data_IF_009087007458
#
_entry.id   IF_009087007458
#
_cell.length_a   1.000
_cell.length_b   1.000
_cell.length_c   1.000
_cell.angle_alpha   90.00
_cell.angle_beta   90.00
_cell.angle_gamma   90.00
#
_symmetry.space_group_name_H-M   'P 1'
#
loop_
_entity.id
_entity.type
_entity.pdbx_description
1 polymer ?
#
# COMPACT_ATOMS: atom_id res chain seq x y z
N UNK A 1 22.45 18.26 -13.21
CA UNK A 1 21.61 19.28 -12.99
C UNK A 1 20.95 19.62 -11.71
N UNK A 2 22.07 20.04 -10.54
CA UNK A 2 21.34 20.13 -8.97
C UNK A 2 19.85 20.51 -8.69
N UNK A 3 19.25 19.48 -9.02
CA UNK A 3 17.80 19.40 -8.72
C UNK A 3 17.70 20.22 -7.18
N UNK A 4 17.49 21.63 -7.37
CA UNK A 4 17.19 22.70 -6.33
C UNK A 4 15.40 22.22 -5.68
N UNK A 5 15.77 20.90 -4.40
CA UNK A 5 14.18 20.77 -3.70
C UNK A 5 13.73 21.94 -3.27
N UNK A 6 12.52 22.92 -4.18
CA UNK A 6 12.07 23.77 -3.30
C UNK A 6 11.31 23.35 -1.96
N UNK A 7 11.84 23.96 -0.92
CA UNK A 7 11.08 23.86 0.50
C UNK A 7 9.61 24.30 0.06
N UNK A 8 8.93 22.96 0.24
CA UNK A 8 7.42 23.06 -0.11
C UNK A 8 7.14 23.98 0.95
N UNK A 9 5.92 25.44 0.53
CA UNK A 9 5.30 26.46 1.58
C UNK A 9 4.66 25.47 2.52
N UNK A 10 4.45 25.97 3.85
CA UNK A 10 4.20 25.68 4.98
C UNK A 10 2.85 24.73 5.16
N UNK A 11 2.54 25.47 3.77
CA UNK A 11 0.53 25.17 3.93
C UNK A 11 0.30 23.47 3.27
N UNK A 12 1.17 22.60 3.01
CA UNK A 12 1.13 21.63 2.49
C UNK A 12 0.75 20.36 3.43
N UNK A 13 1.51 20.30 4.29
CA UNK A 13 1.64 19.57 5.49
C UNK A 13 0.55 19.91 6.47
N UNK A 14 0.09 21.15 6.35
CA UNK A 14 -1.57 21.49 7.45
C UNK A 14 -2.82 21.26 6.30
N UNK A 15 -2.63 20.79 5.12
CA UNK A 15 -3.74 20.80 4.55
C UNK A 15 -4.59 19.96 5.30
N UNK A 16 -6.09 20.36 5.14
CA UNK A 16 -7.08 19.54 5.91
C UNK A 16 -7.58 18.48 4.63
N UNK A 17 -8.15 17.11 5.18
CA UNK A 17 -8.90 16.32 4.28
C UNK A 17 -9.85 16.91 3.04
N UNK A 18 -10.21 17.76 3.37
CA UNK A 18 -11.48 18.44 2.14
C UNK A 18 -10.21 18.88 1.02
N UNK A 19 -9.45 19.54 1.67
CA UNK A 19 -8.40 20.58 0.77
C UNK A 19 -7.69 19.39 0.03
N UNK A 20 -7.14 18.42 0.32
CA UNK A 20 -5.90 17.01 -0.30
C UNK A 20 -7.44 16.20 -1.05
N UNK A 21 -8.45 16.30 -0.84
CA UNK A 21 -9.04 15.59 -1.69
C UNK A 21 -9.10 16.09 -2.95
N UNK A 22 -9.89 17.62 -2.88
CA UNK A 22 -9.48 18.44 -3.82
C UNK A 22 -8.62 19.10 -4.75
N UNK A 23 -6.88 19.03 -4.10
CA UNK A 23 -5.57 18.65 -4.29
C UNK A 23 -5.82 17.63 -5.23
N UNK A 24 -6.21 16.39 -5.10
CA UNK A 24 -6.02 14.93 -5.41
C UNK A 24 -7.37 14.85 -7.02
N UNK A 25 -8.26 16.00 -6.67
CA UNK A 25 -8.85 15.81 -7.93
C UNK A 25 -8.69 16.54 -9.08
N UNK A 26 -7.62 18.06 -8.55
CA UNK A 26 -7.43 18.69 -9.44
C UNK A 26 -5.89 17.76 -10.25
N UNK A 27 -5.86 16.89 -10.09
CA UNK A 27 -4.02 16.27 -10.33
C UNK A 27 -4.96 14.96 -11.51
N UNK A 28 -6.17 14.62 -11.27
CA UNK A 28 -6.62 13.89 -12.33
C UNK A 28 -6.47 13.90 -13.91
N UNK A 29 -6.11 15.00 -14.51
CA UNK A 29 -6.64 15.29 -15.78
C UNK A 29 -4.62 15.23 -15.62
N UNK A 30 -3.78 15.68 -15.14
CA UNK A 30 -2.79 15.57 -15.18
C UNK A 30 -1.80 13.48 -15.12
N UNK A 31 -2.57 13.20 -14.45
CA UNK A 31 -2.41 11.82 -14.46
C UNK A 31 -2.86 10.72 -15.09
N UNK A 32 -3.76 11.00 -15.65
CA UNK A 32 -4.41 10.41 -17.18
C UNK A 32 -3.39 10.55 -18.12
N UNK A 33 -3.24 11.93 -18.31
CA UNK A 33 -2.44 12.17 -19.34
C UNK A 33 -0.73 11.36 -19.56
N UNK A 34 -0.49 11.44 -18.14
CA UNK A 34 1.05 10.74 -18.22
C UNK A 34 0.79 9.41 -18.19
N UNK A 35 -0.17 8.64 -17.64
CA UNK A 35 -0.67 7.77 -17.45
C UNK A 35 0.33 6.40 -18.31
N UNK A 36 -0.01 6.40 -20.01
CA UNK A 36 0.68 6.03 -20.93
C UNK A 36 2.15 5.86 -21.47
N UNK A 37 2.79 6.99 -20.85
CA UNK A 37 4.46 7.26 -20.57
C UNK A 37 4.64 6.84 -19.35
N UNK A 38 3.86 6.50 -18.20
CA UNK A 38 4.62 5.90 -16.94
C UNK A 38 4.66 4.55 -16.91
N UNK A 39 3.72 3.95 -17.70
CA UNK A 39 3.79 2.71 -18.05
C UNK A 39 4.90 2.21 -19.00
N UNK A 40 5.08 3.11 -20.40
CA UNK A 40 6.50 2.84 -20.99
C UNK A 40 7.77 2.58 -20.34
N UNK A 41 7.99 4.03 -19.19
CA UNK A 41 8.86 4.19 -18.21
C UNK A 41 9.28 3.14 -17.29
N UNK A 42 8.04 2.86 -17.16
CA UNK A 42 8.03 1.30 -15.95
C UNK A 42 7.99 1.95 -14.51
N UNK A 43 8.12 3.71 -14.23
CA UNK A 43 7.43 4.21 -13.34
C UNK A 43 6.58 5.34 -13.58
N UNK A 44 6.39 6.34 -13.02
CA UNK A 44 5.52 7.64 -12.71
C UNK A 44 6.53 8.44 -14.03
N UNK A 45 5.98 9.51 -14.31
CA UNK A 45 6.65 9.96 -15.01
C UNK A 45 7.26 11.17 -13.70
N UNK A 46 8.20 12.05 -13.81
CA UNK A 46 8.62 12.95 -12.78
C UNK A 46 7.80 13.72 -12.57
N UNK A 47 7.17 14.64 -13.43
CA UNK A 47 6.21 15.13 -13.82
C UNK A 47 4.63 14.96 -12.85
N UNK A 48 3.93 13.47 -12.78
CA UNK A 48 3.08 12.93 -12.09
C UNK A 48 3.61 12.96 -10.47
N UNK A 49 4.53 12.44 -10.00
CA UNK A 49 5.47 12.42 -9.29
C UNK A 49 5.63 13.33 -8.10
N UNK A 50 6.23 14.12 -9.02
CA UNK A 50 6.63 16.03 -8.10
C UNK A 50 5.06 16.68 -8.18
N UNK A 51 4.27 16.65 -8.75
CA UNK A 51 3.01 17.23 -8.66
C UNK A 51 2.11 16.36 -7.81
N UNK A 52 2.02 14.97 -7.74
CA UNK A 52 1.63 14.70 -6.54
C UNK A 52 2.75 14.53 -4.92
N UNK A 53 3.40 14.67 -4.98
CA UNK A 53 4.57 15.17 -3.88
C UNK A 53 4.22 16.68 -3.20
N UNK A 54 4.40 17.24 -4.31
CA UNK A 54 3.53 18.61 -4.38
C UNK A 54 2.27 18.95 -3.77
N UNK A 55 1.25 17.65 -3.38
CA UNK A 55 0.17 18.63 -3.02
C UNK A 55 0.31 17.50 -1.91
N UNK A 56 1.31 16.45 -1.45
CA UNK A 56 0.72 16.33 -0.33
C UNK A 56 0.61 14.54 -0.07
N UNK A 57 0.58 14.23 -1.34
CA UNK A 57 -0.11 13.11 -1.64
C UNK A 57 0.34 11.68 -0.83
N UNK A 58 1.88 12.10 -0.99
CA UNK A 58 2.29 10.74 0.15
C UNK A 58 2.90 10.61 1.56
N UNK A 59 2.20 11.43 2.37
CA UNK A 59 2.92 11.84 3.37
C UNK A 59 1.64 12.00 4.38
N UNK A 60 0.42 11.62 3.72
CA UNK A 60 -0.91 11.75 4.52
C UNK A 60 -1.06 11.21 6.04
N UNK A 61 -0.22 10.19 6.21
CA UNK A 61 0.23 9.10 7.71
C UNK A 61 1.42 9.77 8.55
N UNK A 62 1.70 10.63 7.50
CA UNK A 62 3.22 11.12 8.50
C UNK A 62 2.84 11.73 10.07
N UNK A 63 3.27 11.24 11.35
CA UNK A 63 2.83 11.60 12.41
C UNK A 63 3.14 13.05 12.83
N UNK A 64 2.35 13.76 13.11
CA UNK A 64 2.04 14.98 13.41
C UNK A 64 3.80 15.72 14.25
N UNK A 65 4.03 15.14 15.19
CA UNK A 65 5.55 15.30 15.60
C UNK A 65 6.90 15.85 14.92
N UNK A 66 5.94 15.01 13.37
CA UNK A 66 7.41 15.34 12.34
C UNK A 66 7.13 15.88 11.40
N UNK A 67 6.06 16.72 12.06
CA UNK A 67 4.95 17.83 10.95
C UNK A 67 4.37 17.33 10.01
N UNK A 68 3.70 16.29 10.12
CA UNK A 68 3.06 15.13 9.10
C UNK A 68 1.73 15.97 9.37
N UNK A 69 0.16 15.49 8.38
CA UNK A 69 -1.10 15.53 9.08
C UNK A 69 -1.38 14.38 9.86
N UNK A 70 -1.18 13.32 9.47
CA UNK A 70 -1.66 12.29 10.64
C UNK A 70 -2.96 12.41 9.96
N UNK A 71 -3.41 12.01 8.95
CA UNK A 71 -4.79 11.67 8.62
C UNK A 71 -5.53 10.46 9.31
N UNK A 72 -6.80 10.77 9.42
CA UNK A 72 -7.18 9.29 9.88
C UNK A 72 -7.11 8.07 8.71
N UNK A 73 -7.51 6.98 9.13
CA UNK A 73 -7.30 5.50 7.82
C UNK A 73 -8.45 6.17 6.73
N UNK A 74 -9.34 6.00 7.45
CA UNK A 74 -10.80 6.63 6.14
C UNK A 74 -10.23 7.62 5.42
N UNK A 75 -9.94 9.23 6.07
CA UNK A 75 -9.45 9.78 5.13
C UNK A 75 -8.50 9.80 4.11
N UNK A 76 -7.31 8.99 4.57
CA UNK A 76 -6.19 8.92 3.50
C UNK A 76 -6.97 7.89 2.68
N UNK A 77 -7.72 7.15 3.06
CA UNK A 77 -8.46 6.03 1.86
C UNK A 77 -9.36 6.57 0.73
N UNK A 78 -10.01 7.48 1.10
CA UNK A 78 -10.85 8.48 0.30
C UNK A 78 -9.83 8.76 -1.10
N UNK A 79 -8.87 9.81 -0.36
CA UNK A 79 -8.01 9.94 -1.32
C UNK A 79 -7.29 8.85 -2.13
N UNK A 80 -6.45 7.70 -1.32
CA UNK A 80 -6.33 6.47 -2.26
C UNK A 80 -7.14 6.34 -3.00
N UNK A 81 -8.81 6.08 -2.79
CA UNK A 81 -9.34 5.52 -3.85
C UNK A 81 -9.79 6.36 -5.19
N UNK A 82 -9.70 7.81 -5.12
CA UNK A 82 -9.80 8.74 -5.83
C UNK A 82 -8.62 8.78 -6.95
N UNK A 83 -7.38 8.70 -6.30
CA UNK A 83 -6.13 8.70 -7.31
C UNK A 83 -6.20 7.42 -7.72
N UNK A 84 -6.11 6.67 -7.39
CA UNK A 84 -6.47 4.79 -7.73
C UNK A 84 -7.62 4.57 -9.43
N UNK A 85 -8.62 5.64 -8.96
CA UNK A 85 -9.61 5.56 -9.90
C UNK A 85 -8.73 6.34 -11.42
N UNK A 86 -8.75 7.55 -11.25
CA UNK A 86 -7.66 8.03 -12.17
C UNK A 86 -6.45 7.31 -12.86
N UNK A 87 -5.66 6.74 -12.25
CA UNK A 87 -4.74 5.76 -12.53
C UNK A 87 -4.00 4.52 -11.39
N UNK A 88 -4.07 3.30 -11.73
CA UNK A 88 -3.98 2.07 -11.01
C UNK A 88 -2.73 2.57 -10.00
N UNK A 89 -1.51 2.60 -11.16
CA UNK A 89 -0.18 3.03 -10.99
C UNK A 89 -0.07 4.22 -9.60
N UNK A 90 -0.46 5.50 -10.46
CA UNK A 90 -0.46 6.15 -9.67
C UNK A 90 -1.02 6.08 -8.25
N UNK A 91 -1.86 5.42 -7.73
CA UNK A 91 -2.94 5.04 -6.76
C UNK A 91 -1.75 3.93 -5.42
N UNK A 92 -1.22 3.40 -6.93
CA UNK A 92 0.02 2.42 -5.82
C UNK A 92 1.30 3.27 -5.29
N UNK A 93 1.29 4.00 -5.65
CA UNK A 93 2.52 5.27 -5.28
C UNK A 93 2.19 6.00 -3.91
N UNK A 94 0.35 6.32 -4.25
CA UNK A 94 -0.44 6.76 -3.27
C UNK A 94 -0.26 5.62 -1.65
N UNK A 95 -0.86 4.65 -2.28
CA UNK A 95 -0.81 2.95 -0.90
C UNK A 95 0.31 3.30 -0.46
N UNK A 96 1.59 2.66 -0.89
CA UNK A 96 3.26 2.23 -0.95
C UNK A 96 3.54 3.50 0.24
N UNK A 97 3.72 4.83 -0.43
CA UNK A 97 4.68 5.82 -0.03
C UNK A 97 3.74 6.17 1.66
N UNK A 98 2.53 6.03 1.44
CA UNK A 98 1.88 6.45 2.77
C UNK A 98 2.32 5.34 3.79
N UNK A 99 2.61 3.73 3.16
CA UNK A 99 2.46 3.00 4.37
C UNK A 99 4.37 2.76 5.17
N UNK A 100 4.78 3.88 3.96
CA UNK A 100 6.60 3.97 4.10
C UNK A 100 6.47 4.90 5.43
N UNK A 101 5.69 6.00 4.70
CA UNK A 101 5.84 7.41 5.50
C UNK A 101 4.67 7.41 7.11
N UNK A 102 4.35 6.22 7.34
CA UNK A 102 3.47 6.21 8.64
C UNK A 102 4.36 4.95 9.39
N UNK A 103 5.04 3.99 8.40
CA UNK A 103 5.86 3.25 9.86
C UNK A 103 7.24 3.56 10.06
N UNK A 104 8.26 4.35 8.81
CA UNK A 104 9.13 5.05 8.80
C UNK A 104 8.93 6.23 10.41
N UNK A 105 8.42 6.95 10.08
CA UNK A 105 7.71 8.03 10.98
C UNK A 105 7.39 7.75 12.38
N UNK A 106 6.81 6.78 12.39
CA UNK A 106 6.01 6.13 13.61
C UNK A 106 7.34 5.26 14.35
N UNK A 107 8.44 4.34 13.95
CA UNK A 107 9.09 3.44 14.32
C UNK A 107 10.41 3.71 14.49
N UNK A 108 11.27 4.48 13.49
CA UNK A 108 12.28 5.31 13.45
C UNK A 108 12.87 5.71 14.91
N UNK A 109 14.14 5.94 15.56
CA UNK A 109 14.27 6.67 16.66
C UNK A 109 14.64 7.57 16.08
N UNK A 110 14.09 9.17 17.51
CA UNK A 110 14.12 10.31 16.57
C UNK A 110 15.45 10.96 15.90
N UNK A 111 16.89 10.56 16.01
CA UNK A 111 17.58 10.69 15.11
C UNK A 111 17.73 10.28 13.65
N UNK A 112 17.17 9.49 13.82
CA UNK A 112 16.76 8.80 12.53
C UNK A 112 15.39 9.48 11.74
N UNK A 113 14.78 9.51 12.33
CA UNK A 113 13.16 10.58 11.74
C UNK A 113 13.50 11.99 11.72
N UNK A 114 14.36 12.54 12.52
CA UNK A 114 14.51 13.56 12.05
C UNK A 114 15.70 14.17 11.02
N UNK A 115 16.74 13.12 10.21
CA UNK A 115 17.69 12.98 9.28
C UNK A 115 16.48 12.50 8.22
N UNK A 116 15.65 12.19 7.82
CA UNK A 116 14.58 12.01 6.87
C UNK A 116 13.53 12.65 6.38
N UNK A 117 12.85 13.44 7.85
CA UNK A 117 11.98 14.32 7.68
C UNK A 117 12.02 15.40 8.47
N UNK A 118 13.29 15.85 9.09
CA UNK A 118 13.75 16.97 9.64
C UNK A 118 13.80 18.27 8.67
N UNK A 119 13.52 19.57 9.08
CA UNK A 119 13.38 20.93 8.56
C UNK A 119 12.35 20.73 7.19
N UNK A 120 10.82 19.84 7.51
CA UNK A 120 10.07 20.10 6.93
C UNK A 120 10.11 19.37 5.35
N UNK A 121 10.95 18.14 5.07
CA UNK A 121 10.88 17.97 4.28
C UNK A 121 10.08 17.11 3.17
N UNK A 122 9.65 16.87 2.44
CA UNK A 122 8.72 16.16 1.64
C UNK A 122 9.83 14.93 1.08
N UNK A 123 10.65 14.13 2.09
CA UNK A 123 11.77 12.88 1.84
C UNK A 123 10.40 11.69 1.14
N UNK A 124 11.04 10.75 0.04
CA UNK A 124 10.38 9.94 -0.11
C UNK A 124 11.43 8.80 -0.22
N UNK A 125 10.88 7.81 0.88
CA UNK A 125 11.62 6.46 0.91
C UNK A 125 10.81 5.44 0.42
N UNK A 126 11.53 4.51 -0.29
CA UNK A 126 10.80 3.48 -0.87
C UNK A 126 11.97 2.08 -0.78
N UNK A 127 10.84 0.82 -0.80
CA UNK A 127 11.60 -0.39 -0.58
C UNK A 127 10.64 -1.89 -0.25
N UNK A 128 11.56 -2.51 0.16
CA UNK A 128 10.69 -3.99 0.97
C UNK A 128 10.35 -3.95 2.21
N UNK A 129 9.86 -3.60 3.02
CA UNK A 129 9.95 -4.21 4.39
C UNK A 129 9.81 -5.67 4.66
N UNK A 130 9.72 -6.87 3.52
CA UNK A 130 9.27 -7.76 3.93
C UNK A 130 10.78 -8.67 4.19
N UNK A 131 11.27 -9.30 5.30
CA UNK A 131 12.68 -9.72 5.88
C UNK A 131 13.37 -10.65 4.78
N UNK A 132 13.86 -10.29 3.44
CA UNK A 132 14.49 -10.73 2.88
C UNK A 132 16.04 -10.74 2.80
N UNK A 133 16.06 -9.81 2.84
CA UNK A 133 18.11 -9.45 3.05
C UNK A 133 18.12 -10.18 4.49
N UNK A 134 19.96 -9.89 4.66
CA UNK A 134 20.25 -10.42 6.14
C UNK A 134 20.99 -9.52 6.57
N UNK A 135 20.87 -9.05 8.08
CA UNK A 135 21.32 -8.14 8.61
C UNK A 135 22.54 -8.72 9.97
N UNK A 136 23.43 -8.65 10.02
CA UNK A 136 24.33 -9.00 11.26
C UNK A 136 24.72 -8.06 12.00
N UNK A 137 24.55 -8.16 13.28
CA UNK A 137 24.94 -7.18 14.16
C UNK A 137 26.30 -6.43 14.19
N UNK A 138 26.53 -5.44 14.48
CA UNK A 138 27.95 -4.78 14.45
C UNK A 138 27.97 -3.10 15.59
N UNK A 139 28.66 -3.10 16.23
CA UNK A 139 29.00 -2.23 16.99
C UNK A 139 28.37 -0.62 16.99
N UNK A 140 26.82 -0.50 17.35
CA UNK A 140 26.36 0.86 17.31
C UNK A 140 24.98 0.55 15.70
N UNK A 141 25.12 -0.63 14.69
CA UNK A 141 24.42 -1.01 14.12
C UNK A 141 24.77 -2.16 13.41
N UNK A 142 24.00 -2.24 12.22
CA UNK A 142 24.06 -3.61 11.13
C UNK A 142 24.75 -3.77 10.20
N UNK A 143 25.56 -4.49 9.97
CA UNK A 143 25.47 -5.01 8.28
C UNK A 143 25.05 -5.74 7.97
N UNK A 144 24.36 -5.30 6.88
CA UNK A 144 23.09 -5.50 5.57
C UNK A 144 23.63 -5.94 4.23
N UNK A 145 22.98 -6.89 3.69
CA UNK A 145 23.38 -7.28 2.47
C UNK A 145 21.64 -8.04 1.90
N UNK A 146 21.73 -7.71 0.76
CA UNK A 146 20.22 -8.02 -0.09
C UNK A 146 20.37 -9.60 -1.17
N UNK A 147 19.44 -9.51 -2.02
CA UNK A 147 18.85 -8.73 -2.96
C UNK A 147 17.29 -8.45 -2.21
N UNK A 148 16.77 -7.76 -2.60
CA UNK A 148 14.92 -7.49 -2.28
C UNK A 148 14.58 -7.00 -3.75
N UNK A 149 13.22 -7.72 -3.67
CA UNK A 149 12.18 -7.69 -4.91
C UNK A 149 11.66 -6.83 -4.71
N UNK A 150 10.35 -5.97 -5.56
CA UNK A 150 9.37 -5.11 -5.60
C UNK A 150 9.01 -3.99 -4.21
N UNK A 151 10.92 -3.33 -5.13
CA UNK A 151 10.63 -1.86 -4.78
C UNK A 151 9.42 -0.66 -5.47
N UNK A 152 8.51 -1.49 -4.77
CA UNK A 152 7.53 -0.40 -5.37
C UNK A 152 8.36 1.40 -5.04
N UNK A 153 7.77 2.39 -6.27
CA UNK A 153 7.98 3.70 -6.34
C UNK A 153 9.68 4.00 -6.18
N UNK A 154 10.58 3.11 -6.21
CA UNK A 154 11.88 3.23 -5.41
C UNK A 154 12.87 3.88 -6.31
N UNK A 155 11.85 4.40 -7.43
CA UNK A 155 12.55 5.14 -8.81
C UNK A 155 13.06 6.79 -7.98
N UNK A 156 11.85 7.46 -7.47
CA UNK A 156 11.79 8.46 -7.02
C UNK A 156 12.27 8.71 -5.62
N UNK A 157 12.77 7.37 -5.08
CA UNK A 157 12.87 7.55 -3.86
C UNK A 157 14.03 8.31 -3.39
N UNK A 158 14.78 8.74 -2.31
CA UNK A 158 16.00 8.98 -1.72
C UNK A 158 16.55 8.21 -1.18
N UNK A 159 15.58 7.56 -0.20
CA UNK A 159 15.97 6.94 0.67
C UNK A 159 14.93 5.29 0.29
N UNK A 160 16.31 4.29 0.53
CA UNK A 160 15.91 2.95 0.41
C UNK A 160 15.64 2.31 1.77
N UNK A 161 14.31 1.24 1.94
CA UNK A 161 14.31 0.57 2.81
C UNK A 161 14.20 -0.64 2.84
N UNK A 162 14.95 -1.74 3.35
CA UNK A 162 15.20 -2.95 3.34
C UNK A 162 15.05 -4.08 4.70
N UNK A 163 14.01 -4.69 4.52
CA UNK A 163 13.83 -5.85 5.30
C UNK A 163 14.80 -7.04 5.03
N UNK A 164 15.36 -7.20 6.75
CA UNK A 164 16.42 -8.00 6.90
C UNK A 164 16.03 -8.98 8.15
N UNK A 165 16.55 -10.33 7.63
CA UNK A 165 16.35 -11.20 8.70
C UNK A 165 17.67 -11.03 10.07
N UNK A 166 17.27 -11.11 11.19
CA UNK A 166 18.91 -10.80 12.19
C UNK A 166 19.70 -12.20 12.08
N UNK A 167 20.93 -12.06 11.52
CA UNK A 167 21.46 -13.53 11.72
C UNK A 167 23.02 -13.52 12.89
N UNK A 168 22.74 -14.66 13.46
CA UNK A 168 23.77 -14.67 14.47
C UNK A 168 24.48 -16.17 14.33
N UNK A 169 25.82 -16.36 14.50
CA UNK A 169 26.91 -17.40 13.99
C UNK A 169 26.24 -18.16 12.96
N UNK A 170 26.02 -17.33 11.44
CA UNK A 170 25.31 -17.66 10.34
C UNK A 170 24.01 -18.30 10.44
N UNK A 171 23.03 -18.27 11.19
CA UNK A 171 21.90 -18.83 11.20
C UNK A 171 20.75 -17.54 11.98
N UNK A 172 19.40 -17.63 11.32
CA UNK A 172 18.54 -16.82 11.53
C UNK A 172 18.43 -16.81 13.18
N UNK A 173 18.61 -15.11 13.71
CA UNK A 173 18.36 -15.16 14.96
C UNK A 173 17.06 -15.10 16.03
N UNK A 174 16.52 -16.18 16.91
CA UNK A 174 15.25 -16.24 16.97
C UNK A 174 14.99 -15.11 18.07
N UNK A 175 13.59 -14.57 18.43
CA UNK A 175 13.25 -13.88 19.10
C UNK A 175 12.57 -14.57 20.05
N UNK A 176 11.64 -13.89 21.32
CA UNK A 176 11.35 -14.95 22.35
C UNK A 176 10.20 -15.54 22.05
N UNK A 177 9.56 -15.84 20.86
CA UNK A 177 8.30 -16.37 20.45
C UNK A 177 8.83 -17.52 19.52
N UNK A 178 10.27 -17.64 19.19
CA UNK A 178 10.42 -18.54 18.41
C UNK A 178 10.93 -18.28 16.80
N UNK A 179 10.37 -16.95 16.63
CA UNK A 179 10.27 -16.62 15.57
C UNK A 179 11.31 -16.05 14.85
N UNK A 180 12.17 -16.27 13.36
CA UNK A 180 13.35 -14.92 13.31
C UNK A 180 13.07 -13.46 13.57
N UNK A 181 13.78 -13.06 14.67
CA UNK A 181 14.17 -11.39 14.28
C UNK A 181 14.38 -10.93 12.93
N UNK A 182 13.65 -9.86 12.87
CA UNK A 182 13.43 -9.00 11.51
C UNK A 182 14.02 -7.90 11.45
N UNK A 183 14.45 -7.13 11.30
CA UNK A 183 14.87 -5.13 11.12
C UNK A 183 14.71 -4.70 9.87
N UNK A 184 14.45 -3.46 9.47
CA UNK A 184 13.87 -2.74 8.31
C UNK A 184 15.21 -1.90 8.93
N UNK A 185 16.11 -1.48 8.03
CA UNK A 185 17.03 -0.43 7.67
C UNK A 185 16.75 0.83 6.60
N UNK A 186 17.31 2.18 6.97
CA UNK A 186 17.42 2.59 5.93
C UNK A 186 18.76 3.03 5.52
N UNK A 187 18.43 3.20 3.93
CA UNK A 187 20.03 3.99 3.62
C UNK A 187 19.90 4.51 2.59
N UNK A 188 20.56 5.62 2.26
CA UNK A 188 20.62 6.74 1.24
C UNK A 188 20.70 5.83 -0.65
N UNK A 189 20.08 6.58 -1.43
CA UNK A 189 19.58 6.20 -2.98
C UNK A 189 20.92 5.72 -3.17
N UNK A 190 22.17 6.45 -3.07
CA UNK A 190 23.47 6.61 -3.20
C UNK A 190 24.33 5.28 -3.17
N UNK A 191 23.64 4.43 -1.99
CA UNK A 191 24.41 3.29 -1.71
C UNK A 191 23.79 2.05 -2.41
N UNK A 192 22.76 2.56 -3.08
CA UNK A 192 21.62 1.46 -3.36
C UNK A 192 21.85 1.23 -5.10
N UNK A 193 21.66 0.01 -5.61
CA UNK A 193 22.03 -0.54 -6.97
C UNK A 193 20.40 -0.90 -7.41
N UNK A 194 19.54 -0.06 -8.29
CA UNK A 194 18.25 -0.41 -9.09
C UNK A 194 18.83 -1.72 -10.00
N UNK A 195 17.83 -2.85 -10.27
CA UNK A 195 17.90 -3.50 -11.25
C UNK A 195 17.20 -3.03 -12.48
N UNK A 196 16.63 -2.62 -12.46
CA UNK A 196 15.69 -1.95 -13.71
C UNK A 196 14.63 -2.74 -14.65
N UNK A 197 14.16 -3.90 -13.52
CA UNK A 197 13.61 -5.47 -14.71
C UNK A 197 11.94 -5.06 -13.87
N UNK A 198 11.37 -4.00 -13.98
CA UNK A 198 9.99 -4.28 -13.71
C UNK A 198 9.16 -3.85 -15.41
N UNK A 199 9.11 -5.32 -15.34
CA UNK A 199 8.48 -5.90 -16.98
C UNK A 199 7.28 -6.86 -16.55
N UNK A 200 6.58 -6.19 -16.07
CA UNK A 200 4.90 -7.10 -15.42
C UNK A 200 3.58 -6.75 -16.62
N UNK A 201 2.85 -7.66 -16.34
CA UNK A 201 1.29 -7.80 -17.13
C UNK A 201 0.91 -6.40 -16.71
N UNK A 202 0.25 -5.69 -15.57
CA UNK A 202 -0.04 -4.54 -15.19
C UNK A 202 0.90 -4.17 -13.79
N UNK A 203 0.76 -2.61 -13.21
CA UNK A 203 0.91 -1.85 -12.24
C UNK A 203 2.36 -1.55 -13.41
N UNK A 204 2.53 -1.58 -14.30
CA UNK A 204 3.98 -0.94 -14.72
C UNK A 204 4.42 0.47 -14.28
N UNK A 205 3.63 1.03 -14.32
CA UNK A 205 4.05 2.36 -13.96
C UNK A 205 4.23 2.61 -12.30
N UNK A 206 4.43 1.34 -11.64
CA UNK A 206 4.86 1.60 -10.19
C UNK A 206 6.38 1.66 -9.72
N UNK A 207 7.21 1.28 -10.77
CA UNK A 207 8.36 1.11 -10.65
C UNK A 207 8.52 0.27 -9.33
N UNK A 208 8.54 -1.15 -9.30
CA UNK A 208 8.81 -2.23 -8.53
C UNK A 208 10.11 -2.82 -8.57
N UNK A 209 11.00 -2.37 -8.52
CA UNK A 209 11.84 -2.87 -9.31
C UNK A 209 12.42 -3.94 -8.28
N UNK A 210 13.44 -4.39 -8.42
CA UNK A 210 14.80 -5.45 -7.60
C UNK A 210 15.52 -4.22 -7.32
N UNK A 211 15.92 -4.43 -6.54
CA UNK A 211 16.94 -3.71 -5.77
C UNK A 211 18.38 -4.24 -4.57
N UNK A 212 19.80 -4.23 -4.70
CA UNK A 212 20.79 -4.33 -3.41
C UNK A 212 21.49 -3.08 -3.03
N UNK A 213 22.17 -3.34 -2.16
CA UNK A 213 23.03 -2.55 -1.70
C UNK A 213 24.70 -2.82 -2.85
N UNK A 214 25.37 -1.76 -3.40
CA UNK A 214 26.15 -1.29 -3.80
C UNK A 214 27.36 -2.40 -3.46
N UNK A 215 27.85 -1.96 -2.42
CA UNK A 215 28.91 -2.67 -1.59
C UNK A 215 28.37 -4.66 -1.04
N UNK A 216 29.32 -5.50 -0.51
CA UNK A 216 29.15 -6.55 -0.58
C UNK A 216 28.18 -6.24 0.50
N UNK A 217 28.22 -5.66 1.56
CA UNK A 217 27.86 -5.51 2.77
C UNK A 217 28.17 -4.20 3.12
N UNK A 218 26.80 -3.23 3.82
CA UNK A 218 26.85 -1.94 4.06
C UNK A 218 26.37 -1.55 5.34
N UNK A 219 26.88 -1.12 5.94
CA UNK A 219 26.43 -0.26 7.41
C UNK A 219 25.70 0.33 7.89
N UNK A 220 24.51 0.00 8.57
CA UNK A 220 23.81 0.93 8.95
C UNK A 220 23.69 1.16 10.72
N UNK A 221 23.68 2.33 10.60
CA UNK A 221 23.45 2.93 12.13
C UNK A 221 21.81 2.44 12.88
N UNK A 222 22.14 2.18 13.79
CA UNK A 222 20.74 2.14 15.49
C UNK A 222 19.12 2.76 14.89
N UNK A 223 19.83 4.37 14.74
CA UNK A 223 19.21 5.03 14.10
C UNK A 223 18.28 5.12 13.14
N UNK A 224 19.18 4.32 12.32
CA UNK A 224 18.32 4.45 10.90
C UNK A 224 17.21 2.74 10.97
N UNK A 225 17.43 2.19 11.91
CA UNK A 225 16.43 0.90 12.08
C UNK A 225 15.35 0.69 13.06
N UNK A 226 14.65 -0.01 12.42
CA UNK A 226 13.56 -0.33 13.33
C UNK A 226 13.34 -2.10 13.31
N UNK A 227 12.86 -2.44 14.20
CA UNK A 227 12.41 -3.66 14.24
C UNK A 227 10.93 -4.30 13.44
N UNK A 228 10.76 -5.10 12.58
CA UNK A 228 9.57 -5.15 11.62
C UNK A 228 8.57 -5.42 12.00
N UNK A 229 8.00 -6.00 13.64
CA UNK A 229 7.35 -6.78 13.81
C UNK A 229 7.41 -6.14 15.40
N UNK A 230 5.97 -6.50 16.47
CA UNK A 230 6.19 -6.48 18.03
C UNK A 230 6.83 -5.09 18.88
N UNK A 231 7.41 -4.32 18.14
CA UNK A 231 7.26 -2.87 18.51
C UNK A 231 6.39 -2.26 18.80
N UNK A 232 6.12 -0.74 20.07
CA UNK A 232 5.01 0.17 20.24
C UNK A 232 5.64 1.42 19.13
N UNK A 233 4.23 2.20 18.90
CA UNK A 233 5.45 3.41 17.87
C UNK A 233 5.66 4.05 19.00
N UNK A 234 7.03 4.85 18.62
CA UNK A 234 7.40 5.87 19.37
C UNK A 234 7.03 7.18 19.28
N UNK A 235 5.85 7.74 18.29
CA UNK A 235 5.32 9.14 17.70
C UNK A 235 4.02 8.52 16.98
N UNK A 236 3.10 9.19 17.43
CA UNK A 236 1.45 9.38 16.32
C UNK A 236 0.75 8.40 17.32
N UNK A 237 1.12 7.73 18.63
CA UNK A 237 0.05 7.21 19.36
C UNK A 237 -0.35 6.00 18.75
N UNK A 238 -1.68 5.27 19.21
CA UNK A 238 -2.21 4.47 18.68
C UNK A 238 -2.74 3.83 17.18
N UNK A 239 -3.15 5.19 16.62
CA UNK A 239 -2.76 5.17 15.30
C UNK A 239 -2.17 4.10 14.66
N UNK A 240 -0.45 4.33 14.79
CA UNK A 240 0.43 3.57 14.73
C UNK A 240 0.43 2.13 15.46
N UNK A 241 -0.28 1.76 16.21
CA UNK A 241 -0.36 0.00 17.02
C UNK A 241 -0.75 -0.74 15.92
N UNK A 242 -1.42 -0.58 15.06
CA UNK A 242 -1.59 -1.89 13.68
C UNK A 242 -0.78 -1.88 12.89
N UNK A 243 0.52 -1.43 13.14
CA UNK A 243 1.84 -1.88 12.33
C UNK A 243 1.98 -1.83 10.93
N UNK A 244 2.75 -2.17 10.05
CA UNK A 244 2.99 -2.25 8.80
C UNK A 244 2.42 -2.93 8.31
N UNK A 245 1.97 -4.07 8.73
CA UNK A 245 0.40 -4.38 8.12
C UNK A 245 -0.71 -4.09 7.93
N UNK A 246 -1.33 -3.57 8.99
CA UNK A 246 -2.31 -2.57 9.16
C UNK A 246 -2.18 -1.74 8.34
N UNK A 247 -1.32 -0.67 8.00
CA UNK A 247 -0.74 0.33 7.57
C UNK A 247 -1.38 -0.16 6.10
N UNK A 248 -0.80 -1.19 5.38
CA UNK A 248 -0.47 -1.59 3.94
C UNK A 248 -2.10 -2.19 3.96
N UNK A 249 -3.12 -2.96 4.80
CA UNK A 249 -4.12 -3.00 4.49
C UNK A 249 -5.30 -2.30 4.09
N UNK A 250 -5.20 -0.96 5.36
CA UNK A 250 -6.34 -0.35 4.78
C UNK A 250 -5.89 0.91 3.44
N UNK A 251 -4.72 0.84 3.25
CA UNK A 251 -4.24 1.37 1.53
C UNK A 251 -4.46 0.86 0.13
N UNK A 252 -4.15 -0.84 0.21
CA UNK A 252 -4.56 -1.54 -0.65
C UNK A 252 -6.05 -1.96 -0.60
N UNK A 253 -6.51 -1.55 0.24
CA UNK A 253 -8.08 -1.69 0.15
C UNK A 253 -8.47 -0.36 -0.88
N UNK A 254 -8.14 0.70 -0.44
CA UNK A 254 -8.80 2.10 -1.11
C UNK A 254 -7.71 1.99 -2.74
N UNK A 255 -6.81 1.33 -2.75
CA UNK A 255 -6.58 1.35 -4.20
C UNK A 255 -7.53 0.49 -5.20
N UNK A 256 -7.99 -1.04 -4.57
CA UNK A 256 -8.53 -1.86 -4.85
C UNK A 256 -10.34 -1.17 -5.06
N UNK A 257 -10.99 -0.59 -4.53
CA UNK A 257 -12.00 0.15 -4.91
C UNK A 257 -11.85 1.38 -5.87
N UNK A 258 -10.52 2.25 -5.71
CA UNK A 258 -10.30 3.23 -7.39
C UNK A 258 -10.19 2.10 -8.50
N UNK A 259 -9.62 1.66 -8.29
CA UNK A 259 -9.44 0.97 -10.04
C UNK A 259 -10.81 0.52 -10.59
N UNK A 260 -11.61 -0.46 -9.69
CA UNK A 260 -12.86 -1.30 -9.55
C UNK A 260 -13.58 -0.33 -10.04
N UNK A 261 -13.82 1.07 -9.37
CA UNK A 261 -14.66 1.68 -9.93
C UNK A 261 -14.29 2.39 -10.78
N UNK A 262 -13.41 2.54 -11.46
CA UNK A 262 -12.46 3.21 -12.88
C UNK A 262 -13.24 2.03 -14.21
N UNK A 263 -13.37 0.87 -13.80
CA UNK A 263 -13.23 -0.19 -14.45
C UNK A 263 -15.12 -0.25 -14.94
N UNK A 264 -16.01 -0.16 -13.99
CA UNK A 264 -17.38 0.11 -13.98
C UNK A 264 -17.31 1.53 -15.08
N UNK A 265 -17.18 2.69 -14.95
CA UNK A 265 -17.35 3.71 -15.25
C UNK A 265 -17.20 3.59 -16.91
N UNK A 266 -16.05 3.26 -16.91
CA UNK A 266 -14.97 2.87 -18.23
C UNK A 266 -15.92 2.08 -19.47
N UNK A 267 -16.71 0.78 -18.68
CA UNK A 267 -17.30 0.10 -19.40
C UNK A 267 -18.61 0.80 -19.76
N UNK A 268 -19.52 1.42 -18.57
CA UNK A 268 -20.84 2.34 -18.83
C UNK A 268 -20.63 3.26 -19.94
N UNK A 269 -19.53 3.85 -19.74
CA UNK A 269 -18.92 4.99 -21.12
C UNK A 269 -19.15 4.39 -22.08
N UNK A 270 -18.11 3.31 -22.61
CA UNK A 270 -17.99 2.88 -23.53
C UNK A 270 -19.29 1.91 -24.37
N UNK A 271 -20.42 1.10 -23.22
CA UNK A 271 -21.37 0.98 -23.44
C UNK A 271 -22.13 1.71 -24.35
N UNK A 272 -22.74 3.21 -23.94
CA UNK A 272 -23.31 4.24 -24.02
C UNK A 272 -23.08 4.41 -25.53
N UNK A 273 -22.03 4.10 -26.16
CA UNK A 273 -21.52 4.33 -27.65
C UNK A 273 -21.65 2.86 -28.52
N UNK A 274 -21.25 2.32 -28.02
CA UNK A 274 -20.53 1.00 -28.39
C UNK A 274 -22.05 0.43 -29.66
N UNK A 275 -21.87 0.12 -30.85
CA UNK A 275 -22.29 -0.82 -31.44
C UNK A 275 -21.42 -2.01 -32.27
N UNK A 276 -21.88 -3.38 -31.90
CA UNK A 276 -21.65 -4.54 -33.12
C UNK A 276 -22.93 -4.87 -34.18
N UNK A 277 -22.41 -5.96 -34.26
CA UNK A 277 -23.51 -6.48 -35.28
C UNK A 277 -24.65 -7.22 -34.28
N UNK A 278 -24.54 -7.56 -33.36
CA UNK A 278 -25.75 -7.63 -32.28
C UNK A 278 -26.72 -6.49 -31.94
N UNK A 279 -26.29 -5.06 -32.20
CA UNK A 279 -26.75 -4.57 -31.65
C UNK A 279 -25.34 -2.85 -30.92
N UNK A 280 -26.64 -2.28 -29.96
CA UNK A 280 -25.90 -1.28 -29.13
C UNK A 280 -25.61 -2.57 -28.04
N UNK A 281 -24.34 -1.98 -27.23
CA UNK A 281 -23.85 -3.03 -25.99
C UNK A 281 -25.00 -2.43 -24.70
N UNK A 282 -25.04 -1.61 -24.99
CA UNK A 282 -25.53 -0.90 -23.63
C UNK A 282 -27.34 -1.32 -23.48
N UNK A 283 -27.58 -1.48 -24.67
CA UNK A 283 -28.82 -1.96 -24.92
C UNK A 283 -29.52 -3.64 -25.19
N UNK A 284 -28.36 -4.33 -24.53
CA UNK A 284 -28.58 -5.83 -24.44
C UNK A 284 -29.01 -6.23 -23.19
N UNK A 285 -30.21 -6.73 -22.89
CA UNK A 285 -31.09 -7.39 -21.78
C UNK A 285 -29.27 -7.76 -20.75
N UNK A 286 -28.63 -9.14 -21.27
CA UNK A 286 -27.77 -9.94 -20.66
C UNK A 286 -26.80 -8.74 -20.33
N UNK A 287 -26.41 -7.84 -20.54
CA UNK A 287 -25.15 -6.13 -20.27
C UNK A 287 -25.80 -5.65 -19.22
N UNK A 288 -27.22 -5.28 -19.32
CA UNK A 288 -27.61 -4.92 -18.52
C UNK A 288 -27.47 -5.13 -16.80
N UNK A 289 -28.03 -6.33 -16.97
CA UNK A 289 -27.92 -7.08 -16.02
C UNK A 289 -26.58 -7.31 -15.37
N UNK A 290 -25.52 -7.66 -15.69
CA UNK A 290 -24.75 -7.89 -15.72
C UNK A 290 -23.62 -6.81 -15.17
N UNK A 291 -24.05 -5.95 -15.77
CA UNK A 291 -23.78 -4.39 -14.78
C UNK A 291 -24.11 -4.15 -13.34
N UNK A 292 -25.46 -4.10 -13.67
CA UNK A 292 -25.98 -3.93 -12.39
C UNK A 292 -25.70 -4.74 -11.08
N UNK A 293 -25.43 -6.40 -11.39
CA UNK A 293 -24.91 -6.96 -10.51
C UNK A 293 -23.58 -6.36 -10.38
N UNK A 294 -22.81 -6.42 -10.95
CA UNK A 294 -21.51 -5.67 -10.72
C UNK A 294 -21.56 -4.72 -10.16
N UNK A 295 -22.22 -3.68 -10.29
CA UNK A 295 -22.66 -2.44 -9.15
C UNK A 295 -23.14 -2.91 -8.04
N UNK A 296 -23.98 -3.88 -7.85
CA UNK A 296 -24.27 -4.13 -6.26
C UNK A 296 -23.17 -4.69 -5.74
N UNK A 297 -22.45 -5.60 -6.40
CA UNK A 297 -21.02 -6.13 -5.49
C UNK A 297 -20.25 -5.15 -5.20
N UNK A 298 -19.96 -3.78 -6.13
CA UNK A 298 -18.86 -3.35 -5.59
C UNK A 298 -19.75 -1.74 -4.78
N UNK A 299 -21.00 -1.51 -4.33
CA UNK A 299 -21.25 -0.62 -3.64
C UNK A 299 -21.78 -1.69 -2.07
N UNK A 300 -21.74 -2.99 -2.24
CA UNK A 300 -21.68 -3.93 -1.07
C UNK A 300 -19.99 -3.97 -0.84
N UNK A 301 -19.44 -3.74 -1.46
CA UNK A 301 -17.77 -4.05 -1.11
C UNK A 301 -17.10 -3.03 -0.17
N UNK A 302 -17.87 -2.13 -0.92
CA UNK A 302 -17.38 -0.44 -0.50
C UNK A 302 -18.07 -0.15 0.91
N UNK A 303 -19.20 -0.45 1.14
CA UNK A 303 -19.89 -0.28 2.29
C UNK A 303 -19.11 -0.93 3.54
N UNK A 304 -18.97 -2.03 3.46
CA UNK A 304 -17.85 -2.78 4.01
C UNK A 304 -16.95 -2.46 4.66
N UNK A 305 -16.06 -1.95 3.66
CA UNK A 305 -15.08 -1.69 3.64
C UNK A 305 -14.55 -0.41 4.57
N UNK A 306 -16.01 0.31 4.35
CA UNK A 306 -15.55 2.18 5.06
C UNK A 306 -16.35 1.70 6.37
N UNK A 307 -16.94 0.48 6.87
CA UNK A 307 -17.70 0.03 7.80
C UNK A 307 -16.60 0.22 9.16
N UNK A 308 -16.07 -1.18 8.46
CA UNK A 308 -14.57 -1.89 9.05
C UNK A 308 -13.55 -0.54 9.44
N UNK A 309 -13.31 -0.03 8.21
CA UNK A 309 -12.05 0.84 8.68
C UNK A 309 -12.88 2.05 9.47
N UNK A 310 -14.06 2.44 9.71
CA UNK A 310 -14.53 3.58 10.61
C UNK A 310 -14.77 2.99 12.12
N UNK A 311 -14.94 2.04 12.25
CA UNK A 311 -14.94 1.14 13.32
C UNK A 311 -13.78 1.10 13.67
N UNK A 312 -12.43 0.84 13.09
CA UNK A 312 -11.23 0.88 13.68
C UNK A 312 -10.74 2.08 14.16
N UNK A 313 -10.99 3.42 12.99
CA UNK A 313 -10.81 4.45 13.60
C UNK A 313 -11.53 5.37 14.72
N UNK A 314 -12.70 4.73 15.19
CA UNK A 314 -13.58 5.13 16.21
C UNK A 314 -12.50 4.70 17.27
N UNK A 315 -11.98 3.24 17.30
CA UNK A 315 -11.44 3.31 18.78
C UNK A 315 -10.13 3.28 18.91
N UNK A 316 -9.44 3.59 17.70
CA UNK A 316 -8.21 4.42 17.85
C UNK A 316 -8.15 6.18 18.34
N UNK A 317 -8.83 6.33 17.86
CA UNK A 317 -9.85 7.91 18.61
C UNK A 317 -9.99 7.86 19.67
N UNK A 318 -10.39 6.77 20.17
CA UNK A 318 -10.85 6.46 22.26
C UNK A 318 -9.14 6.74 22.63
N UNK A 319 -8.42 6.40 21.72
CA UNK A 319 -6.69 5.89 22.31
C UNK A 319 -6.39 4.54 22.76
N UNK A 320 -7.49 3.65 22.20
CA UNK A 320 -7.53 1.90 22.38
C UNK A 320 -7.12 1.34 21.28
N UNK A 321 -5.98 0.20 21.60
CA UNK A 321 -5.97 -0.43 20.15
C UNK A 321 -6.97 -1.09 19.33
N UNK A 322 -6.83 -1.30 18.44
CA UNK A 322 -7.69 -1.89 17.90
C UNK A 322 -7.82 -3.76 18.25
N UNK A 323 -8.67 -4.35 18.24
CA UNK A 323 -9.25 -5.82 18.36
C UNK A 323 -8.35 -6.72 17.41
N UNK A 324 -8.45 -7.92 17.95
CA UNK A 324 -8.00 -8.89 17.01
C UNK A 324 -9.70 -9.17 15.82
N UNK A 325 -10.44 -9.06 16.19
CA UNK A 325 -11.62 -9.51 15.75
C UNK A 325 -11.87 -7.89 14.79
N UNK A 326 -11.45 -6.60 14.98
CA UNK A 326 -11.20 -5.27 14.08
C UNK A 326 -10.39 -5.77 13.08
N UNK A 327 -8.98 -6.42 13.18
CA UNK A 327 -8.47 -6.42 12.44
C UNK A 327 -8.46 -7.76 11.53
N UNK A 328 -9.02 -8.59 11.98
CA UNK A 328 -9.94 -9.78 11.24
C UNK A 328 -10.59 -8.90 9.83
N UNK A 329 -11.40 -8.30 10.62
CA UNK A 329 -12.34 -7.97 9.34
C UNK A 329 -11.96 -6.81 8.43
N UNK A 330 -10.59 -6.44 8.62
CA UNK A 330 -9.81 -5.64 8.09
C UNK A 330 -9.56 -6.21 7.03
N UNK A 331 -8.80 -7.36 7.36
CA UNK A 331 -8.28 -8.44 6.86
C UNK A 331 -9.16 -9.33 5.81
N UNK A 332 -10.18 -9.58 6.39
CA UNK A 332 -11.36 -10.24 5.41
C UNK A 332 -11.86 -8.99 4.14
N UNK A 333 -11.59 -7.64 4.67
CA UNK A 333 -12.07 -6.37 3.71
C UNK A 333 -11.38 -6.54 2.67
N UNK A 334 -10.12 -6.27 3.22
CA UNK A 334 -9.11 -6.37 2.13
C UNK A 334 -8.98 -7.62 0.98
N UNK A 335 -9.02 -9.11 1.34
CA UNK A 335 -9.13 -10.09 0.63
C UNK A 335 -10.61 -9.89 -0.27
N UNK A 336 -11.66 -9.21 0.10
CA UNK A 336 -13.08 -9.41 -0.50
C UNK A 336 -13.19 -8.56 -1.70
N UNK A 337 -12.21 -7.08 -1.28
CA UNK A 337 -12.62 -6.30 -2.42
C UNK A 337 -11.47 -6.29 -3.59
N UNK A 338 -10.29 -7.23 -3.17
CA UNK A 338 -9.71 -7.74 -4.55
C UNK A 338 -10.25 -8.95 -5.14
N UNK A 339 -10.92 -9.68 -4.59
CA UNK A 339 -11.66 -10.64 -5.56
C UNK A 339 -13.05 -9.89 -6.08
N UNK A 340 -14.07 -9.24 -5.30
CA UNK A 340 -15.13 -8.26 -6.29
C UNK A 340 -14.16 -7.48 -7.48
N UNK A 341 -13.47 -7.28 -6.93
CA UNK A 341 -12.70 -6.06 -8.19
C UNK A 341 -11.82 -6.89 -9.11
N UNK A 342 -11.73 -8.31 -9.18
CA UNK A 342 -10.58 -8.91 -9.95
C UNK A 342 -11.86 -9.54 -10.65
N UNK A 343 -13.37 -9.88 -10.16
CA UNK A 343 -14.51 -10.34 -11.35
C UNK A 343 -15.40 -9.24 -12.35
N UNK A 344 -15.00 -7.88 -11.24
CA UNK A 344 -15.72 -6.29 -12.24
C UNK A 344 -14.94 -6.55 -13.00
N UNK A 345 -13.39 -6.18 -13.21
CA UNK A 345 -12.77 -5.94 -14.04
C UNK A 345 -12.43 -6.85 -15.21
N UNK A 346 -12.87 -8.03 -14.76
CA UNK A 346 -13.17 -9.37 -16.21
C UNK A 346 -14.45 -9.20 -16.74
N UNK A 347 -14.99 -8.67 -16.06
CA UNK A 347 -16.77 -8.51 -16.60
C UNK A 347 -16.48 -7.37 -17.74
N UNK A 348 -16.15 -6.13 -17.21
CA UNK A 348 -15.89 -4.85 -17.88
C UNK A 348 -14.86 -5.36 -18.74
N UNK A 349 -13.53 -5.95 -18.85
CA UNK A 349 -12.95 -6.36 -20.23
C UNK A 349 -14.01 -7.27 -21.04
N UNK A 350 -14.31 -8.45 -20.84
CA UNK A 350 -14.90 -9.05 -21.49
C UNK A 350 -15.94 -8.61 -22.48
N UNK A 351 -16.72 -7.30 -21.85
CA UNK A 351 -18.10 -6.16 -22.29
C UNK A 351 -17.07 -5.60 -23.18
N UNK A 352 -15.66 -5.03 -22.71
CA UNK A 352 -15.30 -4.28 -24.07
C UNK A 352 -14.82 -4.68 -24.77
N UNK A 353 -14.80 -6.41 -25.26
CA UNK A 353 -14.04 -6.86 -26.47
C UNK A 353 -13.17 -5.75 -27.26
N UNK A 354 -13.38 -6.11 -28.34
CA UNK A 354 -11.94 -5.68 -29.31
C UNK A 354 -11.75 -4.41 -29.07
N UNK A 355 -12.52 -2.84 -28.22
CA UNK A 355 -11.75 -1.81 -27.41
C UNK A 355 -11.26 -2.33 -26.62
N UNK A 356 -11.51 -3.12 -25.69
CA UNK A 356 -10.48 -3.32 -24.61
C UNK A 356 -9.21 -4.27 -24.31
N UNK A 357 -9.29 -5.03 -26.01
CA UNK A 357 -8.27 -5.64 -26.33
C UNK A 357 -7.32 -4.95 -26.40
N UNK A 358 -7.17 -3.87 -27.14
CA UNK A 358 -6.27 -2.56 -27.46
C UNK A 358 -5.67 -1.61 -26.49
N UNK A 359 -4.44 -0.81 -26.37
CA UNK A 359 -4.58 -0.21 -25.26
C UNK A 359 -5.62 0.86 -25.25
N UNK A 360 -5.94 0.66 -23.36
CA UNK A 360 -6.71 1.20 -23.19
C UNK A 360 -7.20 1.56 -21.79
N UNK A 361 -8.04 2.72 -20.91
CA UNK A 361 -8.17 2.12 -19.46
C UNK A 361 -8.90 0.91 -19.30
N UNK A 362 -9.44 0.59 -20.00
CA UNK A 362 -10.40 -0.91 -19.46
C UNK A 362 -9.33 -1.69 -19.81
N UNK A 363 -8.39 -1.69 -20.57
CA UNK A 363 -7.20 -3.40 -20.17
C UNK A 363 -6.42 -2.48 -19.36
N UNK A 364 -6.10 -1.23 -19.04
CA UNK A 364 -5.22 -0.85 -17.76
C UNK A 364 -5.28 -1.77 -16.38
N UNK A 365 -6.79 -1.01 -16.17
CA UNK A 365 -7.61 -1.29 -15.29
C UNK A 365 -7.37 -2.82 -14.67
N UNK A 366 -7.75 -3.66 -16.11
CA UNK A 366 -7.83 -5.25 -15.99
C UNK A 366 -6.66 -5.26 -15.48
N UNK A 367 -5.85 -5.33 -16.35
CA UNK A 367 -4.21 -5.36 -15.69
C UNK A 367 -3.63 -5.60 -14.84
N UNK A 368 -4.19 -3.84 -14.18
CA UNK A 368 -3.51 -3.34 -12.79
C UNK A 368 -4.01 -4.39 -12.33
N UNK A 369 -5.66 -4.46 -11.74
CA UNK A 369 -6.38 -5.20 -10.85
C UNK A 369 -5.99 -6.77 -10.62
N UNK A 370 -5.27 -7.32 -11.98
CA UNK A 370 -4.67 -8.96 -12.02
C UNK A 370 -3.24 -8.57 -11.42
N UNK A 371 -2.44 -7.65 -11.70
CA UNK A 371 -1.32 -7.58 -10.79
C UNK A 371 -1.57 -7.32 -9.29
N UNK A 372 -2.23 -6.47 -9.00
CA UNK A 372 -2.61 -6.36 -7.49
C UNK A 372 -2.96 -7.14 -6.55
N UNK A 373 -3.78 -8.29 -7.50
CA UNK A 373 -4.13 -9.62 -6.52
C UNK A 373 -3.04 -10.64 -5.97
N UNK A 374 -1.69 -10.23 -6.72
CA UNK A 374 -0.33 -10.84 -6.53
C UNK A 374 0.23 -10.60 -4.88
N UNK A 375 -0.51 -9.61 -4.76
CA UNK A 375 0.09 -9.18 -3.46
C UNK A 375 0.00 -9.90 -2.13
N UNK A 376 1.01 -9.99 -1.58
CA UNK A 376 1.63 -11.39 -0.65
C UNK A 376 0.21 -11.23 0.83
N UNK A 377 -0.18 -10.27 0.70
CA UNK A 377 -1.56 -10.11 1.63
C UNK A 377 -2.84 -10.59 1.68
N UNK A 378 -2.75 -11.03 0.28
CA UNK A 378 -3.91 -11.51 -0.43
C UNK A 378 -4.07 -13.07 -0.62
N UNK A 379 -3.09 -13.36 0.05
CA UNK A 379 -3.23 -15.47 0.12
C UNK A 379 -4.29 -16.03 0.64
N UNK A 380 -4.97 -17.13 0.01
CA UNK A 380 -5.97 -17.96 0.46
C UNK A 380 -5.88 -18.23 1.91
N UNK A 381 -4.07 -17.91 2.62
CA UNK A 381 -4.00 -18.41 4.34
C UNK A 381 -5.16 -17.39 5.14
N UNK A 382 -4.97 -15.63 4.49
CA UNK A 382 -5.78 -14.88 5.22
C UNK A 382 -7.18 -15.18 5.43
N UNK A 383 -7.97 -15.87 4.68
CA UNK A 383 -9.13 -16.48 4.60
C UNK A 383 -9.41 -17.35 6.00
N UNK A 384 -8.28 -18.21 5.96
CA UNK A 384 -8.30 -19.79 6.89
C UNK A 384 -8.06 -18.77 8.12
N UNK A 385 -7.06 -17.89 8.59
CA UNK A 385 -7.01 -17.48 9.67
C UNK A 385 -7.81 -16.48 9.91
N UNK A 386 -9.11 -15.48 9.46
CA UNK A 386 -10.02 -15.13 9.67
C UNK A 386 -10.80 -16.06 9.93
N UNK A 387 -11.42 -17.47 9.49
CA UNK A 387 -12.56 -18.06 9.61
C UNK A 387 -11.58 -18.33 10.79
N UNK A 388 -10.82 -19.05 11.57
CA UNK A 388 -10.83 -19.54 12.65
C UNK A 388 -10.84 -18.55 13.83
N UNK A 389 -10.42 -17.06 13.81
CA UNK A 389 -11.04 -15.79 14.66
C UNK A 389 -12.28 -16.00 14.41
N UNK A 390 -13.32 -16.30 13.41
CA UNK A 390 -14.77 -16.10 13.37
C UNK A 390 -15.69 -17.11 14.42
N UNK A 391 -14.83 -18.22 13.75
CA UNK A 391 -15.41 -19.56 14.35
C UNK A 391 -15.32 -19.50 15.95
N UNK A 392 -14.35 -18.67 16.43
CA UNK A 392 -13.82 -19.29 18.22
C UNK A 392 -12.50 -20.12 17.71
N UNK A 393 -12.26 -20.58 17.12
CA UNK A 393 -10.96 -21.85 17.18
C UNK A 393 -9.49 -21.72 17.30
N UNK A 394 -9.33 -20.24 17.79
CA UNK A 394 -8.16 -19.80 18.52
C UNK A 394 -7.91 -19.97 19.97
N UNK A 395 -6.85 -20.21 20.43
CA UNK A 395 -6.78 -20.23 21.43
C UNK A 395 -6.45 -19.23 22.53
N UNK A 396 -6.08 -18.99 23.82
CA UNK A 396 -5.77 -17.63 23.91
C UNK A 396 -4.93 -16.60 23.75
N UNK A 397 -6.06 -15.28 24.10
CA UNK A 397 -5.14 -13.91 23.89
C UNK A 397 -4.24 -14.13 22.26
N UNK A 398 -5.48 -14.27 20.90
CA UNK A 398 -5.44 -14.58 19.79
C UNK A 398 -4.65 -12.76 19.31
N UNK A 399 -3.46 -12.75 18.56
CA UNK A 399 -3.12 -11.91 18.22
C UNK A 399 -2.50 -11.92 16.72
N UNK A 400 -3.02 -11.12 15.40
CA UNK A 400 -2.53 -10.73 14.77
C UNK A 400 -0.41 -10.46 14.27
N UNK A 401 -0.27 -11.51 13.29
CA UNK A 401 1.15 -11.68 12.87
C UNK A 401 1.36 -11.14 11.67
N UNK A 402 2.26 -11.13 10.68
CA UNK A 402 2.29 -10.68 9.53
C UNK A 402 1.13 -11.50 8.58
N UNK A 403 1.42 -12.71 8.74
CA UNK A 403 0.58 -13.95 7.54
C UNK A 403 0.01 -14.78 8.12
N UNK A 404 -0.75 -14.72 9.91
CA UNK A 404 -1.03 -15.38 10.46
C UNK A 404 -1.70 -14.93 11.76
N UNK A 405 -2.65 -16.21 12.74
CA UNK A 405 -2.85 -15.66 14.14
C UNK A 405 -1.66 -16.65 14.89
N UNK A 406 -0.98 -15.70 16.02
CA UNK A 406 -0.62 -16.77 16.91
C UNK A 406 -1.62 -16.89 18.39
N UNK A 407 -1.50 -17.53 19.13
CA UNK A 407 -2.11 -18.09 20.99
C UNK A 407 -1.53 -18.43 21.57
N UNK A 408 -1.84 -18.43 22.89
CA UNK A 408 -1.22 -18.75 23.75
C UNK A 408 -1.60 -20.31 23.99
N UNK A 409 -1.82 -20.86 23.05
CA UNK A 409 -2.10 -22.52 23.24
C UNK A 409 -3.44 -22.67 23.51
N UNK A 410 -4.11 -24.40 23.56
CA UNK A 410 -5.50 -24.60 23.50
C UNK A 410 -6.55 -23.76 24.13
N UNK A 411 -7.94 -22.88 23.72
CA UNK A 411 -9.05 -22.96 24.59
C UNK A 411 -9.62 -23.83 25.32
N UNK A 412 -9.27 -23.46 26.66
CA UNK A 412 -10.44 -24.09 27.69
C UNK A 412 -11.50 -24.41 26.79
N UNK A 413 -12.03 -25.78 27.06
CA UNK A 413 -13.56 -26.33 26.52
C UNK A 413 -14.75 -25.84 27.28
N UNK A 414 -15.30 -25.03 26.93
CA UNK A 414 -16.65 -24.54 26.90
C UNK A 414 -17.15 -25.03 27.73
N UNK A 415 -17.59 -24.78 29.40
CA UNK A 415 -18.24 -25.54 30.18
C UNK A 415 -19.71 -25.78 29.31
#
# INVERSE_FOLDING_TARGET
MTNTIETLKPNVRSMSQPDRLHAARNLIPLIEAEADESEKLTHLTDKAADAMLSAGLFHMLQPRELGGPQLSYVDAMEVTELISWADGSAGWYVHVLNVVAASLGAYLPDKGAQRIYGDQRLTIAAGQGVPRGQARRSDGGYLIRGPWSYGSCIYHAEYYHAGCIVMENGKPKLGPTGTPEAVVCHFDKADGELKGNWDTIGLRGSGSYDYNVKATELFIPDHMCYQFVGVPPQRGGNQYSIGIIGFTSWSHTGWALGVTRRALDEIAKLASGKFSVFGALGEGASFKQSYAEAESKFLSVRAFVYQVWNDICETLDRNEPASTEQITLARMALRHVHDVGFEITNFAYRAGGGTALRPSVLQRTFRDMHAGTQHVLLSDQIYQECARVLLGMTGKNPRWTGFGIVDDGPKEPKP
#
